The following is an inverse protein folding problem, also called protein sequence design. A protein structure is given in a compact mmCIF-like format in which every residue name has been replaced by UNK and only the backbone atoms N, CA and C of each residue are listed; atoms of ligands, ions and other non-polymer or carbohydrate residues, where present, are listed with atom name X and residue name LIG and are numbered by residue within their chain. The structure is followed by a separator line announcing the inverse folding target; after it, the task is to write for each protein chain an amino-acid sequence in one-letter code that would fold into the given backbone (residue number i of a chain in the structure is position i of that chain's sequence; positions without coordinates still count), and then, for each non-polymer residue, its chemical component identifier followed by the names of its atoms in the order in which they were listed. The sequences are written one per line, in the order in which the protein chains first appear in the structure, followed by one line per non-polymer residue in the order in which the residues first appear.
data_IF_179367279462
#
_entry.id   IF_179367279462
#
_cell.length_a   1.000
_cell.length_b   1.000
_cell.length_c   1.000
_cell.angle_alpha   90.00
_cell.angle_beta   90.00
_cell.angle_gamma   90.00
#
_symmetry.space_group_name_H-M   'P 1'
#
loop_
_entity.id
_entity.type
_entity.pdbx_description
1 polymer ?
#
# COMPACT_ATOMS: atom_id res chain seq x y z
N UNK A 1 -0.42 9.31 -9.84
CA UNK A 1 -0.67 10.03 -11.00
C UNK A 1 -1.34 9.39 -11.61
N UNK A 2 -1.21 7.86 -11.98
CA UNK A 2 -1.83 6.58 -12.95
C UNK A 2 -3.24 6.53 -12.22
N UNK A 3 -3.72 6.54 -11.09
CA UNK A 3 -5.46 6.34 -10.77
C UNK A 3 -5.99 7.66 -11.69
N UNK A 4 -5.46 9.29 -11.11
CA UNK A 4 -5.88 9.97 -11.95
C UNK A 4 -6.42 9.71 -13.49
N UNK A 5 -5.31 9.47 -14.05
CA UNK A 5 -5.55 9.27 -15.11
C UNK A 5 -6.79 8.15 -15.91
N UNK A 6 -6.84 6.83 -15.16
CA UNK A 6 -7.57 6.21 -15.27
C UNK A 6 -8.81 6.24 -14.87
N UNK A 7 -9.02 7.75 -13.84
CA UNK A 7 -10.23 7.74 -13.60
C UNK A 7 -11.07 8.80 -14.34
N UNK A 8 -10.06 9.74 -14.76
CA UNK A 8 -10.24 10.54 -16.16
C UNK A 8 -11.00 9.63 -17.55
N UNK A 9 -10.39 8.56 -17.98
CA UNK A 9 -10.38 8.08 -18.80
C UNK A 9 -11.86 7.52 -18.47
N UNK A 10 -12.03 6.83 -17.11
CA UNK A 10 -13.39 5.98 -17.58
C UNK A 10 -14.48 6.96 -17.22
N UNK A 11 -13.97 8.19 -16.68
CA UNK A 11 -15.35 9.45 -16.74
C UNK A 11 -15.77 9.43 -18.58
N UNK A 12 -14.72 9.83 -18.90
CA UNK A 12 -15.29 10.07 -20.68
C UNK A 12 -15.41 8.75 -21.29
N UNK A 13 -15.18 7.87 -21.21
CA UNK A 13 -15.60 6.40 -21.48
C UNK A 13 -16.99 6.50 -21.31
N UNK A 14 -17.49 6.67 -19.43
CA UNK A 14 -19.21 6.56 -19.18
C UNK A 14 -19.71 7.81 -19.53
N UNK A 15 -19.26 8.76 -20.40
CA UNK A 15 -20.05 10.07 -20.78
C UNK A 15 -21.60 9.45 -21.65
N UNK A 16 -21.87 9.83 -21.56
CA UNK A 16 -23.11 10.06 -23.41
C UNK A 16 -23.24 10.72 -24.04
N UNK A 17 -21.70 11.42 -24.54
CA UNK A 17 -21.24 12.06 -25.49
C UNK A 17 -20.43 10.73 -26.44
N UNK A 18 -21.24 10.69 -27.63
CA UNK A 18 -20.67 9.73 -28.37
C UNK A 18 -19.86 10.41 -29.56
N UNK A 19 -19.37 11.51 -29.66
CA UNK A 19 -18.35 12.55 -30.43
C UNK A 19 -17.13 12.18 -29.87
N UNK A 20 -17.28 12.62 -28.48
CA UNK A 20 -15.69 12.41 -27.87
C UNK A 20 -15.38 11.17 -27.49
N UNK A 21 -16.27 10.03 -27.21
CA UNK A 21 -16.13 8.69 -27.18
C UNK A 21 -14.92 8.27 -28.68
N UNK A 22 -15.92 8.20 -29.92
CA UNK A 22 -14.62 8.41 -30.96
C UNK A 22 -13.79 9.15 -30.98
N UNK A 23 -13.82 9.99 -30.81
CA UNK A 23 -12.27 10.81 -30.57
C UNK A 23 -11.50 10.15 -29.94
N UNK A 24 -12.12 9.92 -28.61
CA UNK A 24 -10.84 9.22 -27.99
C UNK A 24 -10.43 7.87 -28.33
N UNK A 25 -11.47 6.64 -29.15
CA UNK A 25 -10.98 5.63 -29.32
C UNK A 25 -9.90 5.71 -31.05
N UNK A 26 -10.64 7.04 -31.90
CA UNK A 26 -9.13 7.45 -32.99
C UNK A 26 -8.16 7.53 -32.33
N UNK A 27 -7.96 8.32 -31.39
CA UNK A 27 -6.47 8.65 -30.60
C UNK A 27 -5.83 7.68 -30.22
N UNK A 28 -6.57 7.07 -29.32
CA UNK A 28 -6.18 5.72 -28.93
C UNK A 28 -5.73 4.73 -29.73
N UNK A 29 -6.20 4.87 -31.09
CA UNK A 29 -6.03 3.76 -32.23
C UNK A 29 -5.00 3.87 -32.96
N UNK A 30 -4.49 5.44 -33.30
CA UNK A 30 -3.51 6.00 -34.01
C UNK A 30 -2.61 6.68 -33.40
N UNK A 31 -2.21 6.52 -32.08
CA UNK A 31 -1.41 7.01 -31.56
C UNK A 31 -0.26 6.31 -30.36
N UNK A 32 -0.34 4.89 -31.16
CA UNK A 32 0.54 4.00 -30.44
C UNK A 32 2.18 3.55 -30.29
N UNK A 33 2.66 4.61 -30.50
CA UNK A 33 4.37 4.53 -30.64
C UNK A 33 5.08 6.04 -30.55
N UNK A 34 5.11 7.19 -30.23
CA UNK A 34 5.85 8.12 -29.94
C UNK A 34 5.25 9.60 -29.54
N UNK A 35 4.28 9.68 -28.80
CA UNK A 35 4.05 11.14 -28.08
C UNK A 35 3.84 11.06 -27.25
N UNK A 36 4.02 12.47 -26.40
CA UNK A 36 4.15 12.54 -24.73
C UNK A 36 2.26 12.92 -24.63
N UNK A 37 1.29 12.47 -25.55
CA UNK A 37 0.47 12.35 -25.12
C UNK A 37 -0.77 12.15 -24.34
N UNK A 38 -1.51 12.60 -23.55
CA UNK A 38 -2.55 12.21 -22.59
C UNK A 38 -2.82 10.68 -23.37
N UNK A 39 -3.23 10.57 -24.20
CA UNK A 39 -3.59 9.13 -24.54
C UNK A 39 -2.65 8.18 -24.39
N UNK A 40 -1.43 8.25 -24.91
CA UNK A 40 -0.53 7.11 -25.33
C UNK A 40 0.23 7.12 -23.58
N UNK A 41 0.25 7.79 -22.89
CA UNK A 41 0.72 7.92 -21.85
C UNK A 41 -0.65 6.86 -21.11
N UNK A 42 -1.61 6.80 -21.23
CA UNK A 42 -3.21 6.42 -20.90
C UNK A 42 -3.20 4.88 -21.33
N UNK A 43 -2.76 4.48 -22.45
CA UNK A 43 -2.35 3.04 -23.27
C UNK A 43 -1.28 2.45 -22.57
N UNK A 44 0.07 3.19 -22.31
CA UNK A 44 0.80 2.47 -21.40
C UNK A 44 0.99 1.93 -19.86
N UNK A 45 -0.13 3.07 -19.69
CA UNK A 45 -0.40 2.60 -17.81
C UNK A 45 -1.55 1.68 -18.33
N UNK A 46 -2.37 1.22 -19.07
CA UNK A 46 -3.34 0.30 -18.96
C UNK A 46 -2.79 -1.10 -19.58
N UNK A 47 -1.62 -1.02 -20.07
CA UNK A 47 -0.56 -1.85 -20.97
C UNK A 47 0.19 -2.52 -19.33
N UNK A 48 0.71 -1.62 -18.87
CA UNK A 48 1.43 -1.67 -17.42
C UNK A 48 0.81 -2.70 -16.22
N UNK A 49 -0.38 -2.07 -16.32
CA UNK A 49 -1.27 -2.98 -15.15
C UNK A 49 -2.10 -4.07 -15.40
N UNK A 50 -1.84 -4.53 -17.14
CA UNK A 50 -2.90 -5.38 -17.99
C UNK A 50 -4.15 -5.20 -17.37
N UNK A 51 -4.74 -3.99 -17.67
CA UNK A 51 -6.20 -3.79 -17.67
C UNK A 51 -6.52 -3.49 -18.99
N UNK A 52 -7.90 -3.77 -18.97
CA UNK A 52 -8.84 -3.09 -20.24
C UNK A 52 -8.52 -2.33 -21.00
N UNK A 53 -8.42 -2.67 -22.62
CA UNK A 53 -8.08 -1.29 -23.48
C UNK A 53 -9.25 -1.22 -24.01
N UNK A 54 -9.19 0.18 -24.70
CA UNK A 54 -10.35 1.08 -24.68
C UNK A 54 -11.62 0.29 -25.73
N UNK A 55 -10.80 -0.46 -26.34
CA UNK A 55 -11.34 -1.75 -27.66
C UNK A 55 -12.26 -2.48 -26.69
N UNK A 56 -11.89 -3.12 -25.39
CA UNK A 56 -12.58 -4.21 -24.75
C UNK A 56 -13.51 -3.67 -23.81
N UNK A 57 -13.57 -2.55 -23.61
CA UNK A 57 -15.05 -1.24 -22.80
C UNK A 57 -16.11 -1.76 -23.77
N UNK A 58 -16.07 -1.56 -24.89
CA UNK A 58 -17.26 -1.92 -25.92
C UNK A 58 -17.93 -2.61 -25.49
N UNK A 59 -17.42 -3.73 -25.36
CA UNK A 59 -18.57 -5.13 -25.45
C UNK A 59 -19.07 -5.24 -23.75
N UNK A 60 -17.93 -4.66 -22.51
CA UNK A 60 -18.84 -4.60 -21.42
C UNK A 60 -18.14 -3.23 -20.29
N UNK A 61 -18.39 -2.39 -20.53
CA UNK A 61 -18.24 -1.08 -19.42
C UNK A 61 -18.55 -1.45 -17.95
N UNK A 62 -17.50 -1.49 -17.38
CA UNK A 62 -17.90 -1.74 -15.94
C UNK A 62 -18.91 -0.73 -15.02
N UNK A 63 -19.25 -0.90 -13.96
CA UNK A 63 -19.45 0.13 -13.15
C UNK A 63 -18.61 0.86 -12.18
N UNK A 64 -18.51 2.19 -12.08
CA UNK A 64 -17.47 2.94 -11.78
C UNK A 64 -17.35 2.78 -10.43
N UNK A 65 -18.00 1.83 -9.56
CA UNK A 65 -17.28 1.17 -8.39
C UNK A 65 -16.53 -0.03 -8.43
N UNK A 66 -17.12 -0.93 -9.72
CA UNK A 66 -16.28 -1.63 -10.18
C UNK A 66 -14.84 -1.74 -10.25
N UNK A 67 -15.14 -0.63 -11.48
CA UNK A 67 -13.90 -0.13 -11.94
C UNK A 67 -12.86 0.52 -11.13
N UNK A 68 -13.07 1.88 -9.92
CA UNK A 68 -12.11 2.02 -8.93
C UNK A 68 -11.99 0.34 -7.82
N UNK A 69 -12.85 -0.24 -7.75
CA UNK A 69 -11.94 -1.60 -7.04
C UNK A 69 -11.03 -1.81 -7.95
N UNK A 70 -11.32 -2.76 -9.21
CA UNK A 70 -10.53 -3.02 -10.03
C UNK A 70 -9.06 -2.57 -9.78
N UNK A 71 -9.28 -1.19 -10.34
CA UNK A 71 -7.70 -0.13 -10.23
C UNK A 71 -7.39 -0.17 -9.22
N UNK A 72 -7.56 -0.26 -7.83
CA UNK A 72 -6.74 -0.01 -6.82
C UNK A 72 -6.68 -1.49 -6.53
N UNK A 73 -6.96 -2.98 -6.66
CA UNK A 73 -6.40 -3.97 -6.65
C UNK A 73 -5.96 -4.19 -7.71
N UNK A 74 -5.52 -3.94 -8.72
CA UNK A 74 -4.52 -4.44 -9.75
C UNK A 74 -3.24 -3.71 -9.28
N UNK A 75 -3.77 -2.11 -9.07
CA UNK A 75 -2.16 -1.71 -8.70
C UNK A 75 -1.32 -1.98 -7.71
N UNK A 76 -2.39 -2.34 -6.50
CA UNK A 76 -1.95 -3.16 -5.30
C UNK A 76 -1.05 -4.12 -5.38
N UNK A 77 -1.72 -4.61 -6.28
CA UNK A 77 -0.83 -6.47 -6.55
C UNK A 77 -0.01 -5.92 -7.85
N UNK A 78 0.62 -5.19 -8.80
CA UNK A 78 1.32 -5.18 -9.30
C UNK A 78 2.41 -4.58 -8.60
N UNK A 79 2.73 -3.33 -7.75
CA UNK A 79 3.37 -3.30 -6.69
C UNK A 79 4.01 -3.54 -6.05
N UNK A 80 3.32 -4.55 -5.32
CA UNK A 80 3.41 -5.53 -4.02
C UNK A 80 4.07 -6.88 -5.26
N UNK A 81 4.37 -7.08 -6.05
CA UNK A 81 4.86 -8.18 -6.90
C UNK A 81 5.92 -7.56 -7.14
N UNK A 82 6.35 -6.29 -7.94
CA UNK A 82 7.93 -5.37 -7.39
C UNK A 82 8.79 -5.62 -6.61
N UNK A 83 7.62 -5.34 -5.69
CA UNK A 83 8.29 -4.87 -4.08
C UNK A 83 8.98 -6.36 -3.93
N UNK A 84 7.97 -7.51 -3.82
CA UNK A 84 8.80 -8.76 -3.27
C UNK A 84 9.58 -9.18 -4.55
N UNK A 85 10.16 -8.98 -5.24
CA UNK A 85 10.75 -9.27 -6.64
C UNK A 85 11.90 -8.46 -6.04
N UNK A 86 12.32 -7.20 -5.92
CA UNK A 86 13.24 -6.63 -5.60
C UNK A 86 13.39 -6.75 -4.32
N UNK A 87 12.79 -7.24 -3.18
CA UNK A 87 13.05 -7.97 -2.06
C UNK A 87 13.91 -9.25 -2.40
N UNK A 88 13.83 -9.95 -2.51
CA UNK A 88 14.18 -11.20 -3.58
C UNK A 88 16.02 -10.87 -4.18
N UNK A 89 16.11 -9.96 -4.82
CA UNK A 89 17.30 -9.39 -5.24
C UNK A 89 18.18 -8.77 -4.34
N UNK A 90 17.70 -8.05 -3.44
CA UNK A 90 18.32 -7.54 -2.77
C UNK A 90 18.75 -8.37 -1.28
N UNK A 91 19.64 -8.57 -1.40
CA UNK A 91 20.04 -9.65 0.48
C UNK A 91 19.92 -8.97 1.58
N UNK A 92 19.92 -7.51 1.35
CA UNK A 92 19.42 -6.42 3.14
C UNK A 92 18.13 -6.07 2.98
N UNK A 93 17.41 -6.94 1.73
CA UNK A 93 15.59 -6.36 1.74
C UNK A 93 15.27 -7.78 2.53
N UNK A 94 15.62 -8.75 1.99
CA UNK A 94 15.19 -10.13 2.57
C UNK A 94 14.70 -10.82 4.16
N UNK A 95 15.91 -9.35 4.75
CA UNK A 95 15.67 -9.38 5.95
C UNK A 95 14.67 -8.01 6.42
N UNK A 96 14.23 -7.09 5.57
CA UNK A 96 13.51 -5.94 5.82
C UNK A 96 11.77 -6.22 5.85
N UNK A 97 11.40 -7.90 5.64
CA UNK A 97 10.32 -7.72 5.76
C UNK A 97 9.33 -7.96 7.08
N UNK A 98 8.94 -6.50 7.20
CA UNK A 98 8.54 -6.20 8.40
C UNK A 98 7.60 -7.65 9.16
N UNK A 99 7.00 -8.14 8.36
CA UNK A 99 6.68 -9.72 9.15
C UNK A 99 7.33 -10.49 9.76
N UNK A 100 8.52 -10.48 9.09
CA UNK A 100 9.55 -11.46 9.45
C UNK A 100 10.75 -11.35 10.25
N UNK A 101 10.90 -10.13 10.48
CA UNK A 101 12.16 -10.11 11.42
C UNK A 101 11.71 -10.58 12.97
N UNK A 102 12.47 -11.68 13.50
CA UNK A 102 11.80 -12.03 15.04
C UNK A 102 12.13 -10.77 15.99
N UNK A 103 13.53 -10.23 16.10
CA UNK A 103 13.39 -8.77 16.68
C UNK A 103 12.83 -8.01 17.06
N UNK A 104 12.04 -7.60 15.19
CA UNK A 104 10.88 -6.84 15.29
C UNK A 104 9.30 -6.88 15.56
N UNK A 105 9.07 -8.47 15.73
CA UNK A 105 8.08 -9.17 16.36
C UNK A 105 8.23 -9.18 17.62
N UNK A 106 9.22 -9.71 18.41
CA UNK A 106 9.42 -9.78 19.92
C UNK A 106 8.95 -8.11 20.07
N UNK A 107 9.60 -7.16 19.53
CA UNK A 107 9.12 -6.01 20.26
C UNK A 107 7.55 -5.30 20.16
N UNK A 108 7.15 -5.92 18.97
CA UNK A 108 5.66 -5.59 18.50
C UNK A 108 4.54 -6.14 19.91
N UNK A 109 5.00 -8.11 19.76
CA UNK A 109 4.22 -8.78 20.55
C UNK A 109 3.96 -7.96 22.13
N UNK A 110 5.49 -7.43 22.51
CA UNK A 110 5.13 -6.79 23.79
C UNK A 110 4.13 -5.31 24.13
N UNK A 111 3.68 -4.27 23.31
CA UNK A 111 3.30 -3.83 22.66
C UNK A 111 1.71 -3.86 22.54
N UNK A 112 1.72 -4.75 21.59
CA UNK A 112 0.53 -4.92 21.16
C UNK A 112 -1.04 -5.36 22.04
N UNK A 113 -0.64 -6.15 22.82
CA UNK A 113 -1.83 -6.30 23.47
C UNK A 113 -2.01 -5.20 24.18
N UNK A 114 -1.32 -4.71 25.04
CA UNK A 114 -1.40 -3.30 25.73
C UNK A 114 -2.48 -2.03 24.67
N UNK A 115 -1.77 -2.14 23.68
CA UNK A 115 -2.39 -1.20 22.75
C UNK A 115 -3.92 -1.61 22.51
N UNK A 116 -4.45 -3.07 22.23
CA UNK A 116 -5.06 -3.81 21.65
C UNK A 116 -6.20 -3.21 22.92
N UNK A 117 -5.88 -3.75 24.34
CA UNK A 117 -6.93 -3.47 25.30
C UNK A 117 -7.15 -1.86 25.59
N UNK A 118 -6.01 -1.27 25.22
CA UNK A 118 -6.65 0.37 25.23
C UNK A 118 -7.79 0.45 24.28
N UNK A 119 -7.39 0.27 22.98
CA UNK A 119 -8.58 0.55 21.86
C UNK A 119 -9.51 -0.31 22.62
N UNK A 120 -9.96 -1.16 23.06
CA UNK A 120 -11.03 -1.81 22.93
C UNK A 120 -11.90 -1.32 24.12
N UNK A 121 -10.89 -0.67 25.46
CA UNK A 121 -11.63 -0.10 26.25
C UNK A 121 -12.34 1.46 25.53
N UNK A 122 -11.53 1.75 24.86
CA UNK A 122 -13.03 3.06 24.06
C UNK A 122 -13.37 3.23 23.16
N UNK A 123 -13.23 1.61 22.53
CA UNK A 123 -14.57 1.86 21.72
C UNK A 123 -15.82 0.62 21.62
N UNK A 124 -14.77 -0.14 23.09
CA UNK A 124 -15.66 -1.35 23.39
C UNK A 124 -15.56 -2.37 22.36
N UNK A 125 -15.93 -3.79 23.01
CA UNK A 125 -15.71 -5.05 22.72
C UNK A 125 -16.03 -5.34 21.17
N UNK A 126 -17.52 -4.74 21.10
CA UNK A 126 -18.56 -5.09 19.66
C UNK A 126 -18.12 -4.15 18.74
N UNK A 127 -17.41 -2.91 18.95
CA UNK A 127 -16.83 -1.83 17.34
C UNK A 127 -15.24 -2.73 17.18
N UNK A 128 -14.83 -3.29 18.45
CA UNK A 128 -13.48 -3.93 17.96
C UNK A 128 -13.81 -4.98 16.78
N UNK A 129 -14.93 -6.14 17.29
CA UNK A 129 -15.13 -6.98 16.58
C UNK A 129 -15.29 -6.56 15.02
N UNK A 130 -16.19 -5.63 14.81
CA UNK A 130 -16.86 -5.02 13.63
C UNK A 130 -15.97 -4.64 12.74
N UNK A 131 -14.67 -3.65 13.11
CA UNK A 131 -13.88 -3.37 12.44
C UNK A 131 -12.62 -3.86 12.32
N UNK A 132 -11.93 -4.63 13.47
CA UNK A 132 -10.90 -5.37 13.40
C UNK A 132 -10.58 -6.84 13.18
N UNK A 133 -11.69 -7.50 13.53
CA UNK A 133 -11.47 -9.12 13.32
C UNK A 133 -11.54 -9.61 12.06
N UNK A 134 -12.08 -9.00 11.09
CA UNK A 134 -12.01 -9.53 9.33
C UNK A 134 -10.79 -8.85 8.92
N UNK A 135 -9.86 -7.58 9.60
CA UNK A 135 -8.69 -7.40 8.92
C UNK A 135 -7.52 -6.88 9.88
N UNK A 136 -6.74 -7.45 9.80
CA UNK A 136 -5.83 -7.82 11.17
C UNK A 136 -4.08 -6.78 10.65
N UNK A 137 -4.37 -6.26 9.16
CA UNK A 137 -3.78 -5.31 8.10
C UNK A 137 -4.17 -3.95 8.40
N UNK A 138 -5.55 -3.58 8.97
CA UNK A 138 -6.18 -2.27 9.69
C UNK A 138 -5.77 -2.01 10.87
N UNK A 139 -5.61 -2.97 11.55
CA UNK A 139 -5.20 -2.72 13.16
C UNK A 139 -3.34 -2.50 12.73
N UNK A 140 -2.89 -3.36 11.95
CA UNK A 140 -1.13 -2.98 11.75
C UNK A 140 -0.92 -1.82 11.14
N UNK A 141 -1.96 -1.42 10.10
CA UNK A 141 -1.84 0.08 9.93
C UNK A 141 -1.96 1.05 10.98
N UNK A 142 -3.44 0.91 11.85
CA UNK A 142 -3.73 2.09 13.07
C UNK A 142 -2.81 1.84 14.23
N UNK A 143 -1.71 1.16 14.05
CA UNK A 143 -0.31 1.08 15.07
C UNK A 143 0.88 1.65 14.63
N UNK A 144 0.97 1.68 12.75
CA UNK A 144 1.64 2.94 12.42
C UNK A 144 1.63 3.95 12.09
N UNK A 145 0.34 4.24 11.86
CA UNK A 145 -0.44 5.69 11.84
C UNK A 145 -1.45 5.58 12.30
N UNK A 146 -1.19 6.17 13.29
CA UNK A 146 -2.70 6.64 13.88
C UNK A 146 -3.79 7.83 13.53
N UNK A 147 -3.11 8.70 12.25
CA UNK A 147 -4.16 9.77 11.46
C UNK A 147 -5.08 8.61 10.65
N UNK A 148 -5.22 7.45 10.66
CA UNK A 148 -5.82 6.62 9.96
C UNK A 148 -6.96 6.04 10.43
N UNK A 149 -6.91 6.45 12.26
CA UNK A 149 -7.91 5.99 13.01
C UNK A 149 -9.05 7.91 12.83
N UNK A 150 -9.72 7.76 11.63
CA UNK A 150 -10.10 8.62 11.56
C UNK A 150 -11.26 8.81 12.54
N UNK A 151 -11.08 9.84 13.49
CA UNK A 151 -11.85 9.97 15.08
C UNK A 151 -13.32 9.52 14.88
N UNK A 152 -14.15 10.18 13.91
CA UNK A 152 -15.41 9.92 12.74
C UNK A 152 -15.57 8.30 12.42
N UNK A 153 -14.42 7.26 12.35
CA UNK A 153 -15.02 5.87 12.27
C UNK A 153 -15.52 5.56 13.43
N UNK A 154 -14.48 5.78 14.55
CA UNK A 154 -14.33 4.80 15.60
C UNK A 154 -15.22 5.76 16.99
N UNK A 155 -15.75 7.13 16.78
CA UNK A 155 -16.06 7.89 17.31
C UNK A 155 -15.31 7.97 18.54
N UNK A 156 -13.90 7.98 18.78
CA UNK A 156 -13.09 8.18 19.69
C UNK A 156 -13.15 9.57 20.17
N UNK A 157 -13.15 9.93 21.60
CA UNK A 157 -12.67 11.09 22.06
C UNK A 157 -11.41 11.85 21.80
N UNK A 158 -11.15 12.90 21.92
CA UNK A 158 -9.50 13.77 21.23
C UNK A 158 -8.55 12.98 22.87
N UNK A 159 -9.13 13.08 23.90
CA UNK A 159 -8.66 12.59 25.09
C UNK A 159 -7.51 10.81 24.70
N UNK A 160 -8.45 10.13 24.60
CA UNK A 160 -8.25 8.53 23.97
C UNK A 160 -7.35 8.60 22.83
N UNK A 161 -7.77 9.48 21.87
CA UNK A 161 -6.89 9.36 20.48
C UNK A 161 -5.85 10.02 21.33
N UNK A 162 -5.33 10.46 22.32
CA UNK A 162 -3.93 11.01 22.26
C UNK A 162 -3.36 10.35 23.39
N UNK A 163 -3.63 9.62 23.87
CA UNK A 163 -3.07 8.10 24.87
C UNK A 163 -2.76 6.94 23.70
N UNK A 164 -3.71 6.55 22.46
CA UNK A 164 -3.48 5.66 21.69
C UNK A 164 -2.49 6.18 21.00
N UNK A 165 -2.12 7.30 20.20
CA UNK A 165 -1.14 8.09 19.62
C UNK A 165 0.54 7.70 20.32
N UNK A 166 0.53 8.31 21.94
CA UNK A 166 1.35 8.17 23.23
C UNK A 166 2.00 6.84 23.00
N UNK A 167 1.17 5.59 23.15
CA UNK A 167 1.44 3.99 22.75
C UNK A 167 1.81 4.07 21.34
N UNK A 168 1.18 4.59 20.38
CA UNK A 168 1.71 4.18 19.24
C UNK A 168 3.03 4.59 18.55
N UNK A 169 3.35 5.96 19.39
CA UNK A 169 4.84 6.55 18.93
C UNK A 169 5.62 5.70 20.30
N UNK A 170 5.21 5.71 21.05
CA UNK A 170 6.50 4.61 21.72
C UNK A 170 6.92 3.53 20.94
N UNK A 171 5.96 2.80 20.44
CA UNK A 171 6.19 1.34 19.73
C UNK A 171 7.16 1.96 18.66
N UNK A 172 6.80 2.60 17.61
CA UNK A 172 7.29 3.14 16.12
C UNK A 172 8.42 3.46 16.73
N UNK A 173 9.30 4.42 18.17
CA UNK A 173 10.12 4.70 18.52
C UNK A 173 10.96 3.46 18.67
N UNK A 174 10.36 2.23 19.50
CA UNK A 174 10.99 1.38 19.51
C UNK A 174 11.62 0.55 18.51
N UNK A 175 10.21 0.16 17.52
CA UNK A 175 11.13 -0.55 16.13
C UNK A 175 12.27 0.95 15.53
N UNK A 176 11.95 1.34 15.30
CA UNK A 176 13.13 2.48 15.07
C UNK A 176 14.19 2.09 15.29
N UNK A 177 14.50 2.17 16.56
CA UNK A 177 15.56 2.30 17.30
C UNK A 177 16.39 0.54 16.99
N UNK A 178 15.31 -0.37 17.50
CA UNK A 178 15.68 -2.25 16.88
C UNK A 178 16.31 -1.77 15.44
N UNK A 179 15.23 -1.33 14.31
CA UNK A 179 15.78 -1.70 13.14
C UNK A 179 17.29 -0.85 12.87
N UNK A 180 17.74 0.30 13.70
CA UNK A 180 18.61 1.08 13.13
C UNK A 180 20.07 -0.18 13.76
N UNK A 181 19.94 -0.85 15.35
CA UNK A 181 20.90 -1.82 15.75
C UNK A 181 21.08 -2.75 15.00
N UNK A 182 20.01 -3.49 14.62
CA UNK A 182 20.32 -4.27 13.43
C UNK A 182 21.02 -4.34 12.44
N UNK A 183 20.72 -2.60 11.71
CA UNK A 183 21.56 -2.34 10.14
C UNK A 183 22.71 -2.36 11.16
N UNK A 184 22.82 -1.19 11.68
CA UNK A 184 24.77 -1.38 12.46
C UNK A 184 25.56 -2.39 12.60
N UNK A 185 25.04 -3.38 13.29
CA UNK A 185 25.04 -4.80 13.41
C UNK A 185 25.41 -5.69 12.18
N UNK A 186 24.66 -5.47 11.11
CA UNK A 186 25.36 -6.18 9.81
C UNK A 186 25.80 -5.03 8.86
N UNK A 187 26.04 -4.18 9.19
CA UNK A 187 27.01 -3.35 8.66
C UNK A 187 28.44 -3.65 8.71
N UNK A 188 28.82 -3.67 10.36
CA UNK A 188 29.74 -4.22 10.98
C UNK A 188 30.28 -6.12 10.66
N UNK A 189 29.18 -6.97 10.27
CA UNK A 189 29.53 -8.21 10.00
C UNK A 189 30.08 -7.96 8.62
N UNK A 190 29.18 -7.37 7.65
CA UNK A 190 29.88 -7.29 6.32
C UNK A 190 31.15 -6.75 6.22
N UNK A 191 31.45 -5.77 7.15
CA UNK A 191 32.86 -5.27 7.07
C UNK A 191 33.62 -5.86 7.75
N UNK A 192 33.36 -6.75 8.59
CA UNK A 192 34.48 -8.17 9.08
C UNK A 192 34.66 -8.95 8.14
N UNK A 193 33.85 -9.72 7.79
CA UNK A 193 33.27 -10.51 6.16
C UNK A 193 34.70 -10.27 5.05
N UNK A 194 34.25 -8.69 4.89
CA UNK A 194 34.98 -8.73 3.80
C UNK A 194 36.77 -8.39 3.90
N UNK A 195 37.30 -8.65 5.17
CA UNK A 195 38.49 -7.82 5.47
C UNK A 195 39.08 -9.39 6.30
N UNK A 196 38.56 -10.39 5.96
CA UNK A 196 39.36 -11.99 5.70
C UNK A 196 39.57 -12.66 4.54
N UNK A 197 40.97 -12.34 3.88
CA UNK A 197 40.67 -12.86 2.97
C UNK A 197 41.10 -13.98 2.77
N UNK A 198 40.80 -15.07 3.86
CA UNK A 198 40.93 -16.46 4.02
C UNK A 198 39.64 -17.45 3.32
N UNK A 199 38.48 -17.30 3.00
CA UNK A 199 37.23 -17.49 2.53
C UNK A 199 37.51 -17.26 0.76
N UNK A 200 38.22 -18.31 0.17
CA UNK A 200 37.87 -18.53 -1.11
C UNK A 200 37.13 -20.14 -1.43
#
# INVERSE_FOLDING_TARGET
MHKRQLSLLYSILASENTKLKNLIERQMTVNAGNSDSFFSRTQEILKYYNLPTVSEFKDQMPTKTQWKKDINRTIANKWSTILQEEMKEKSTLKRCNTQICPALNEKRQKVLPELKQQIVNFIGQNKWHEHFMGNKELLEQTIIDCTLLEMNILNINQESAVEIEKISRKLCYNLHVTRTLLHQRLVVTVQNVAKDPGCK
#
